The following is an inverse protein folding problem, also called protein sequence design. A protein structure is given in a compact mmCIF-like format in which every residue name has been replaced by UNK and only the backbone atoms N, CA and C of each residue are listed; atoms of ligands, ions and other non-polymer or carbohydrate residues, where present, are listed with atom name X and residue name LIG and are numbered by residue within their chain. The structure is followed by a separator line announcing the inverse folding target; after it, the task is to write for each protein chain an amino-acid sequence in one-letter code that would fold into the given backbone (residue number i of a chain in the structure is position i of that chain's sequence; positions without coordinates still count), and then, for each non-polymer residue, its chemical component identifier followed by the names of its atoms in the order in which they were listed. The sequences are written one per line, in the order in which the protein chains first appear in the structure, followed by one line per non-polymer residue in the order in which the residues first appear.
data_IF_941801802736
#
_entry.id   IF_941801802736
#
_cell.length_a   1.000
_cell.length_b   1.000
_cell.length_c   1.000
_cell.angle_alpha   90.00
_cell.angle_beta   90.00
_cell.angle_gamma   90.00
#
_symmetry.space_group_name_H-M   'P 1'
#
loop_
_entity.id
_entity.type
_entity.pdbx_description
1 polymer ?
#
# COMPACT_ATOMS: atom_id res chain seq x y z
N UNK A 1 0.62 -15.20 13.76
CA UNK A 1 0.30 -15.94 12.73
C UNK A 1 -0.30 -14.19 11.92
N UNK A 2 0.06 -13.10 12.41
CA UNK A 2 -0.62 -11.75 12.10
C UNK A 2 0.26 -10.46 11.26
N UNK A 3 1.27 -10.74 10.42
CA UNK A 3 2.47 -10.10 10.63
C UNK A 3 2.14 -9.90 8.43
N UNK A 4 1.35 -10.64 7.86
CA UNK A 4 1.20 -10.49 6.40
C UNK A 4 0.69 -9.89 5.77
N UNK A 5 1.06 -9.03 4.87
CA UNK A 5 0.67 -7.82 4.26
C UNK A 5 0.89 -8.43 2.64
N UNK A 6 -0.06 -7.95 1.82
CA UNK A 6 0.01 -8.58 0.35
C UNK A 6 0.67 -7.42 0.03
N UNK A 7 2.09 -7.43 -0.23
CA UNK A 7 2.94 -6.53 -0.84
C UNK A 7 4.45 -6.65 -1.67
N UNK A 8 4.95 -6.51 -2.60
CA UNK A 8 6.11 -6.93 -3.10
C UNK A 8 7.11 -5.79 -3.79
N UNK A 9 8.09 -5.72 -3.09
CA UNK A 9 9.16 -5.03 -3.37
C UNK A 9 9.52 -5.08 -4.95
N UNK A 10 9.57 -3.96 -5.29
CA UNK A 10 9.92 -3.95 -6.92
C UNK A 10 11.23 -2.76 -6.79
N UNK A 11 12.42 -3.30 -7.32
CA UNK A 11 13.70 -2.03 -7.78
C UNK A 11 13.54 -1.78 -9.85
N UNK A 12 12.86 -0.65 -9.80
CA UNK A 12 13.08 -0.06 -11.37
C UNK A 12 14.30 0.87 -11.76
N UNK A 13 15.40 -0.02 -12.31
CA UNK A 13 16.75 0.11 -12.41
C UNK A 13 16.78 1.96 -12.94
N UNK A 14 15.96 2.10 -14.22
CA UNK A 14 15.45 3.14 -14.95
C UNK A 14 15.35 4.50 -14.40
N UNK A 15 14.21 4.22 -13.61
CA UNK A 15 14.17 5.06 -12.11
C UNK A 15 15.38 5.54 -11.10
N UNK A 16 16.06 4.57 -10.94
CA UNK A 16 17.33 4.10 -9.94
C UNK A 16 16.31 4.26 -8.04
N UNK A 17 15.23 3.60 -8.43
CA UNK A 17 14.58 4.08 -7.21
C UNK A 17 13.85 2.07 -6.71
N UNK A 18 12.94 2.32 -5.60
CA UNK A 18 12.54 1.05 -5.08
C UNK A 18 11.12 1.49 -4.70
N UNK A 19 9.82 0.73 -5.22
CA UNK A 19 8.99 0.62 -4.77
C UNK A 19 8.09 -0.22 -4.05
N UNK A 20 7.33 -0.42 -2.92
CA UNK A 20 6.40 -1.24 -3.12
C UNK A 20 4.90 -1.49 -3.68
N UNK A 21 4.73 -2.41 -4.29
CA UNK A 21 3.56 -2.53 -4.53
C UNK A 21 2.41 -2.90 -3.31
N UNK A 22 0.99 -2.71 -3.16
CA UNK A 22 0.46 -3.39 -2.52
C UNK A 22 -1.03 -3.46 -2.48
N UNK A 23 -1.79 -4.06 -2.12
CA UNK A 23 -3.72 -4.21 -2.10
C UNK A 23 -3.99 -2.60 -1.35
N UNK A 24 -4.88 -2.44 -1.47
CA UNK A 24 -5.64 -1.02 -0.88
C UNK A 24 -5.54 -1.49 0.23
N UNK A 25 -5.48 -1.37 1.40
CA UNK A 25 -5.77 -1.83 2.96
C UNK A 25 -6.77 -2.12 2.96
N UNK A 26 -7.39 -3.08 3.87
CA UNK A 26 -8.71 -3.46 4.04
C UNK A 26 -9.11 -2.66 5.51
N UNK A 27 -10.31 -3.11 6.00
CA UNK A 27 -10.59 -2.04 7.46
C UNK A 27 -9.58 -2.94 8.41
N UNK A 28 -9.76 -4.18 8.54
CA UNK A 28 -8.67 -5.13 9.48
C UNK A 28 -7.02 -4.90 9.15
N UNK A 29 -6.39 -4.41 8.17
CA UNK A 29 -5.11 -4.60 7.52
C UNK A 29 -4.13 -3.02 7.70
N UNK A 30 -5.20 -1.93 7.93
CA UNK A 30 -4.78 -0.32 7.89
C UNK A 30 -3.81 -0.14 8.46
N UNK A 31 -3.83 -0.80 9.75
CA UNK A 31 -2.80 -0.67 11.10
C UNK A 31 -1.20 -1.26 10.03
N UNK A 32 -1.77 -2.98 9.62
CA UNK A 32 -0.41 -3.20 9.22
C UNK A 32 0.41 -2.51 7.90
N UNK A 33 -0.68 -1.80 7.45
CA UNK A 33 -0.23 -0.70 6.20
C UNK A 33 0.34 0.39 6.48
N UNK A 34 0.03 0.70 7.61
CA UNK A 34 0.84 1.80 8.22
C UNK A 34 2.31 1.61 8.79
N UNK A 35 2.40 0.46 9.32
CA UNK A 35 3.06 -0.33 10.05
C UNK A 35 4.51 -0.52 9.07
N UNK A 36 4.15 -1.11 7.88
CA UNK A 36 4.63 -1.77 6.52
C UNK A 36 5.53 -0.09 6.10
N UNK A 37 4.85 0.76 5.86
CA UNK A 37 5.15 2.22 5.64
C UNK A 37 6.05 2.66 6.16
N UNK A 38 6.22 2.76 7.90
CA UNK A 38 6.97 3.01 8.73
C UNK A 38 8.27 2.52 8.50
N UNK A 39 8.40 1.40 8.84
CA UNK A 39 9.50 -0.03 8.57
C UNK A 39 10.34 0.53 7.07
N UNK A 40 9.76 0.30 6.41
CA UNK A 40 10.56 0.66 4.98
C UNK A 40 10.95 2.07 4.92
N UNK A 41 10.77 3.07 5.37
CA UNK A 41 11.06 4.37 5.91
C UNK A 41 10.33 4.81 4.33
N UNK A 42 9.18 4.59 3.71
CA UNK A 42 8.76 5.28 2.78
C UNK A 42 8.58 6.77 2.53
N UNK A 43 8.95 7.38 1.58
CA UNK A 43 9.11 8.62 1.48
C UNK A 43 7.54 9.03 1.18
N UNK A 44 6.53 8.46 0.64
CA UNK A 44 5.31 9.05 0.22
C UNK A 44 4.39 7.64 -0.32
N UNK A 45 3.46 7.76 -0.47
CA UNK A 45 2.19 6.71 -0.90
C UNK A 45 1.59 7.23 -1.98
N UNK A 46 1.62 6.43 -2.89
CA UNK A 46 0.67 7.10 -4.18
C UNK A 46 -0.22 5.64 -4.62
N UNK A 47 -1.84 6.38 -4.44
CA UNK A 47 -3.12 5.52 -4.32
C UNK A 47 -2.93 5.67 -5.41
N UNK A 48 -3.29 4.94 -6.89
CA UNK A 48 -3.22 4.32 -8.16
C UNK A 48 -4.91 3.89 -8.80
N UNK A 49 -5.87 3.82 -7.88
CA UNK A 49 -7.14 3.84 -7.63
C UNK A 49 -7.79 4.90 -6.90
N UNK A 50 -9.24 4.67 -7.25
CA UNK A 50 -10.04 5.83 -6.51
C UNK A 50 -10.70 4.65 -5.46
N UNK A 51 -11.04 5.49 -3.92
CA UNK A 51 -11.35 5.30 -3.34
C UNK A 51 -12.69 4.25 -3.04
N UNK A 52 -13.59 4.47 -4.28
CA UNK A 52 -14.54 3.98 -4.76
C UNK A 52 -14.47 3.69 -6.64
N UNK A 53 -14.45 2.73 -6.71
CA UNK A 53 -14.90 2.20 -8.39
C UNK A 53 -16.03 1.46 -8.46
N UNK A 54 -17.01 2.38 -9.27
CA UNK A 54 -18.77 1.52 -9.96
C UNK A 54 -19.95 1.52 -9.28
N UNK A 55 -19.30 2.08 -7.31
CA UNK A 55 -20.53 2.01 -6.44
C UNK A 55 -20.23 1.00 -5.32
N UNK A 56 -18.85 0.83 -5.53
CA UNK A 56 -18.60 -0.48 -4.49
C UNK A 56 -17.34 0.56 -4.17
N UNK A 57 -16.99 0.52 -2.12
CA UNK A 57 -16.62 0.80 -1.48
C UNK A 57 -15.03 -0.23 -1.72
N UNK A 58 -13.69 0.29 -2.45
CA UNK A 58 -12.76 -0.79 -2.17
C UNK A 58 -11.65 0.00 -1.38
N UNK A 59 -11.65 1.12 -0.92
CA UNK A 59 -10.84 1.81 0.26
C UNK A 59 -11.81 2.65 1.15
N UNK A 60 -11.40 3.07 2.18
CA UNK A 60 -11.69 4.16 3.45
C UNK A 60 -10.29 5.25 3.19
N UNK A 61 -10.71 6.30 3.06
CA UNK A 61 -10.07 7.23 3.37
C UNK A 61 -9.51 7.81 4.58
N UNK A 62 -7.91 8.32 4.45
CA UNK A 62 -7.13 8.28 5.27
C UNK A 62 -7.18 9.78 5.18
#
# INVERSE_FOLDING_TARGET
GSDYINASLIKMEEAQRSYILTQGPLPNTCGHFWEMVWEQKSRGVVMLNRVMEKGSIKCDQY
#
